data_IF_573433015172
#
_entry.id   IF_573433015172
#
_cell.length_a   1.000
_cell.length_b   1.000
_cell.length_c   1.000
_cell.angle_alpha   90.00
_cell.angle_beta   90.00
_cell.angle_gamma   90.00
#
_symmetry.space_group_name_H-M   'P 1'
#
loop_
_entity.id
_entity.type
_entity.pdbx_description
1 polymer ?
#
# COMPACT_ATOMS: atom_id res chain seq x y z
N UNK A 1 -3.41 -30.35 -1.98
CA UNK A 1 -4.12 -30.80 -2.68
C UNK A 1 -6.06 -30.29 -2.06
N UNK A 2 -6.93 -30.58 -2.61
CA UNK A 2 -8.19 -30.34 -2.75
C UNK A 2 -9.11 -31.19 -1.44
N UNK A 3 -9.82 -30.60 -0.77
CA UNK A 3 -10.57 -31.61 0.02
C UNK A 3 -10.85 -32.49 -0.10
N UNK A 4 -10.47 -33.42 -1.12
CA UNK A 4 -10.73 -35.07 -1.27
C UNK A 4 -9.11 -35.60 -1.44
N UNK A 5 -8.23 -34.76 -0.99
CA UNK A 5 -6.92 -35.14 -1.25
C UNK A 5 -6.25 -35.06 -2.73
N UNK A 6 -6.90 -34.89 -3.87
CA UNK A 6 -6.92 -35.12 -5.20
C UNK A 6 -5.58 -33.78 -5.47
N UNK A 7 -4.63 -33.64 -6.56
CA UNK A 7 -4.09 -32.58 -6.67
C UNK A 7 -4.77 -31.52 -7.47
N UNK A 8 -5.04 -30.32 -6.81
CA UNK A 8 -6.01 -29.43 -7.38
C UNK A 8 -4.38 -28.86 -8.38
N UNK A 9 -4.73 -28.80 -9.55
CA UNK A 9 -4.07 -27.87 -10.61
C UNK A 9 -2.04 -28.42 -10.97
N UNK A 10 -2.15 -28.42 -11.69
CA UNK A 10 -0.50 -28.51 -12.69
C UNK A 10 0.53 -27.25 -12.18
N UNK A 11 0.23 -26.19 -11.67
CA UNK A 11 1.05 -24.64 -11.39
C UNK A 11 1.79 -25.24 -9.50
N UNK A 12 2.35 -26.01 -9.53
CA UNK A 12 3.06 -26.49 -8.75
C UNK A 12 4.15 -25.78 -7.76
N UNK A 13 4.87 -24.52 -8.67
CA UNK A 13 5.95 -23.63 -8.53
C UNK A 13 4.80 -22.06 -7.95
N UNK A 14 3.52 -22.11 -8.42
CA UNK A 14 2.64 -21.34 -7.86
C UNK A 14 1.68 -21.37 -6.31
N UNK A 15 2.22 -22.69 -6.13
CA UNK A 15 1.33 -22.90 -4.78
C UNK A 15 2.40 -22.71 -3.71
N UNK A 16 3.55 -23.25 -4.11
CA UNK A 16 4.75 -22.90 -3.16
C UNK A 16 5.32 -21.90 -3.15
N UNK A 17 4.99 -20.68 -2.79
CA UNK A 17 5.23 -19.06 -2.60
C UNK A 17 5.40 -18.37 -1.06
N UNK A 18 6.86 -18.63 -0.78
CA UNK A 18 6.56 -18.42 0.69
C UNK A 18 6.61 -16.88 0.50
N UNK A 19 6.59 -15.89 -0.42
CA UNK A 19 6.13 -14.55 -0.01
C UNK A 19 5.03 -13.87 0.69
N UNK A 20 3.60 -15.18 0.23
CA UNK A 20 2.63 -15.12 1.05
C UNK A 20 2.64 -14.93 2.14
N UNK A 21 3.25 -15.56 2.74
CA UNK A 21 3.58 -15.72 4.18
C UNK A 21 3.30 -14.38 4.53
N UNK A 22 4.59 -13.70 4.27
CA UNK A 22 4.91 -12.10 4.64
C UNK A 22 4.21 -10.93 4.53
N UNK A 23 3.34 -11.27 3.12
CA UNK A 23 2.48 -10.31 2.83
C UNK A 23 1.49 -9.91 3.73
N UNK A 24 0.46 -11.28 3.68
CA UNK A 24 -0.87 -11.57 5.24
C UNK A 24 -0.03 -11.19 6.17
N UNK A 25 1.64 -10.92 6.79
CA UNK A 25 1.41 -10.32 8.20
C UNK A 25 1.83 -9.04 8.28
N UNK A 26 2.29 -8.61 7.17
CA UNK A 26 2.13 -7.00 6.78
C UNK A 26 0.79 -6.55 6.72
N UNK A 27 -0.28 -6.86 6.09
CA UNK A 27 -1.45 -6.52 6.27
C UNK A 27 -2.20 -6.51 7.78
N UNK A 28 -1.90 -7.31 8.42
CA UNK A 28 -2.55 -6.94 10.33
C UNK A 28 -1.31 -6.02 11.04
N UNK A 29 -0.31 -6.21 10.37
CA UNK A 29 0.36 -4.84 11.03
C UNK A 29 -0.25 -3.58 10.52
N UNK A 30 -0.54 -3.42 9.20
CA UNK A 30 -1.36 -2.65 8.64
C UNK A 30 -2.22 -1.80 9.12
N UNK A 31 -2.94 -2.71 9.15
CA UNK A 31 -4.15 -2.77 10.28
C UNK A 31 -4.17 -1.91 11.64
N UNK A 32 -2.95 -2.60 12.26
CA UNK A 32 -2.59 -1.67 13.76
C UNK A 32 -2.62 -0.23 13.23
N UNK A 33 -1.70 0.04 12.38
CA UNK A 33 -0.90 1.45 11.86
C UNK A 33 -2.08 2.12 11.68
N UNK A 34 -2.87 2.01 11.19
CA UNK A 34 -3.71 2.48 10.78
C UNK A 34 -5.20 2.83 11.87
N UNK A 35 -5.35 2.08 12.82
CA UNK A 35 -6.18 1.85 14.11
C UNK A 35 -5.24 2.13 15.35
N UNK A 36 -4.10 1.99 14.92
CA UNK A 36 -3.64 2.63 16.34
C UNK A 36 -3.97 1.89 17.75
N UNK A 37 -4.65 0.52 17.35
CA UNK A 37 -4.96 -0.03 18.97
C UNK A 37 -3.96 -1.14 19.42
N UNK A 38 -3.45 -0.97 19.97
CA UNK A 38 -2.60 -1.42 20.73
C UNK A 38 -2.54 -3.03 21.20
N UNK A 39 -4.32 -3.08 21.70
CA UNK A 39 -4.62 -4.01 22.47
C UNK A 39 -4.61 -5.15 21.19
N UNK A 40 -5.00 -4.32 19.75
CA UNK A 40 -4.80 -5.24 18.49
C UNK A 40 -3.53 -5.97 18.30
N UNK A 41 -2.54 -4.81 18.60
CA UNK A 41 -1.21 -5.02 18.52
C UNK A 41 -0.82 -6.72 19.10
N UNK A 42 -1.24 -6.12 20.62
CA UNK A 42 -0.41 -7.26 21.59
C UNK A 42 -0.66 -8.20 21.22
N UNK A 43 -2.60 -8.88 21.17
CA UNK A 43 -3.28 -10.03 20.88
C UNK A 43 -3.15 -10.48 19.73
N UNK A 44 -3.34 -9.76 18.60
CA UNK A 44 -3.76 -10.80 16.97
C UNK A 44 -2.65 -10.25 16.18
N UNK A 45 -2.07 -8.78 15.68
CA UNK A 45 -1.10 -8.29 14.81
C UNK A 45 0.45 -9.25 15.16
N UNK A 46 0.38 -9.11 15.65
CA UNK A 46 1.86 -8.79 16.26
C UNK A 46 2.52 -10.78 16.80
N UNK A 47 1.40 -11.18 17.66
CA UNK A 47 1.63 -12.72 17.60
C UNK A 47 1.68 -14.04 15.96
N UNK A 48 0.79 -13.10 15.48
CA UNK A 48 0.63 -13.44 13.93
C UNK A 48 1.55 -13.54 13.37
N UNK A 49 2.76 -12.14 13.16
CA UNK A 49 3.92 -11.51 12.40
C UNK A 49 4.94 -12.26 12.85
N UNK A 50 4.79 -12.65 14.17
CA UNK A 50 6.04 -13.58 15.28
C UNK A 50 6.18 -15.24 14.24
N UNK A 51 4.61 -15.52 14.29
CA UNK A 51 4.39 -17.01 14.10
C UNK A 51 5.38 -16.74 12.49
N UNK A 52 4.79 -16.07 11.42
CA UNK A 52 4.87 -15.38 10.31
C UNK A 52 6.74 -15.53 9.96
N UNK A 53 7.58 -14.81 10.89
CA UNK A 53 8.87 -14.77 11.28
C UNK A 53 9.48 -15.78 11.17
N UNK A 54 8.70 -16.64 12.22
CA UNK A 54 9.97 -17.66 12.40
C UNK A 54 9.50 -18.89 11.11
N UNK A 55 8.60 -19.00 11.25
CA UNK A 55 8.60 -19.74 9.25
C UNK A 55 9.97 -18.83 8.49
N UNK A 56 9.86 -18.09 8.43
CA UNK A 56 11.05 -16.99 7.29
C UNK A 56 11.73 -17.62 7.63
N UNK A 57 12.08 -17.28 9.13
CA UNK A 57 13.58 -17.51 9.59
C UNK A 57 14.20 -18.99 9.61
N UNK A 58 13.21 -19.86 9.99
CA UNK A 58 13.73 -21.56 9.70
C UNK A 58 13.85 -21.53 7.88
N UNK A 59 12.82 -20.88 7.33
CA UNK A 59 13.22 -21.03 5.76
C UNK A 59 14.12 -20.66 5.13
N UNK A 60 14.39 -19.29 5.18
CA UNK A 60 15.78 -18.52 4.82
C UNK A 60 17.17 -19.23 5.38
N UNK A 61 16.83 -20.18 6.47
CA UNK A 61 18.40 -20.70 6.28
C UNK A 61 18.66 -22.41 7.06
N UNK A 62 17.77 -22.77 5.59
CA UNK A 62 17.35 -24.37 5.37
C UNK A 62 18.83 -24.63 4.65
N UNK A 63 19.25 -26.16 5.63
CA UNK A 63 20.82 -26.47 5.23
C UNK A 63 21.87 -25.99 5.38
N UNK A 64 21.67 -24.83 7.11
CA UNK A 64 23.30 -24.59 7.09
C UNK A 64 23.85 -23.27 6.59
N UNK A 65 22.38 -22.79 5.34
CA UNK A 65 23.50 -21.81 4.60
C UNK A 65 23.86 -20.56 5.02
N UNK A 66 25.09 -20.15 4.77
CA UNK A 66 25.94 -19.06 5.19
C UNK A 66 25.82 -17.45 4.89
N UNK A 67 24.88 -17.16 4.09
CA UNK A 67 24.17 -16.08 3.07
C UNK A 67 22.45 -16.25 3.13
N UNK A 68 22.10 -15.21 3.42
CA UNK A 68 20.46 -15.21 3.45
C UNK A 68 20.52 -15.34 1.55
N UNK A 69 19.49 -16.37 1.28
CA UNK A 69 18.96 -16.79 -0.05
C UNK A 69 17.77 -16.80 0.04
N UNK A 70 16.62 -15.98 -1.05
CA UNK A 70 15.16 -16.13 -1.20
C UNK A 70 15.12 -17.29 -2.53
N UNK A 71 15.23 -18.57 -2.02
CA UNK A 71 15.23 -19.99 -2.94
C UNK A 71 14.65 -21.28 -2.00
N UNK A 72 13.77 -21.96 -2.24
CA UNK A 72 13.39 -22.06 -3.45
C UNK A 72 12.07 -21.39 -3.62
N UNK A 73 12.08 -19.92 -4.45
CA UNK A 73 10.83 -19.13 -4.79
C UNK A 73 10.34 -18.91 -6.01
N UNK A 74 9.32 -18.55 -6.38
CA UNK A 74 8.72 -18.51 -7.89
C UNK A 74 8.56 -16.56 -7.74
N UNK A 75 8.50 -15.93 -8.97
CA UNK A 75 7.76 -15.09 -9.54
C UNK A 75 6.70 -15.49 -10.26
N UNK A 76 5.40 -15.06 -9.40
CA UNK A 76 4.07 -15.31 -10.21
C UNK A 76 4.35 -14.32 -11.87
N UNK A 77 4.62 -13.80 -12.24
CA UNK A 77 5.02 -13.40 -13.51
C UNK A 77 5.11 -15.07 -14.76
N UNK A 78 5.81 -16.05 -13.97
CA UNK A 78 5.91 -17.42 -14.89
C UNK A 78 5.43 -17.90 -15.06
N UNK A 79 5.60 -18.46 -16.18
CA UNK A 79 4.57 -19.62 -16.93
C UNK A 79 5.00 -21.14 -16.72
N UNK A 80 4.58 -21.87 -16.29
CA UNK A 80 4.29 -23.56 -16.97
C UNK A 80 4.49 -24.72 -15.83
N UNK A 81 4.71 -24.10 -14.62
CA UNK A 81 5.32 -24.81 -13.59
C UNK A 81 5.95 -25.51 -13.78
N UNK A 82 7.07 -25.23 -14.35
CA UNK A 82 8.33 -26.13 -14.41
C UNK A 82 9.35 -26.33 -13.56
N UNK A 83 10.29 -26.64 -13.74
CA UNK A 83 11.71 -26.22 -13.06
C UNK A 83 12.30 -25.14 -13.21
N UNK A 84 12.18 -24.42 -14.36
CA UNK A 84 13.16 -23.00 -14.64
C UNK A 84 11.75 -21.77 -13.92
N UNK A 85 10.51 -22.51 -13.65
CA UNK A 85 10.09 -21.71 -12.92
C UNK A 85 9.92 -20.68 -11.50
N UNK A 86 11.30 -21.72 -10.91
CA UNK A 86 11.78 -21.64 -9.80
C UNK A 86 12.97 -20.88 -10.10
N UNK A 87 12.61 -19.46 -9.17
CA UNK A 87 14.30 -17.87 -9.31
C UNK A 87 14.92 -17.67 -7.90
N UNK A 88 15.84 -17.79 -7.82
CA UNK A 88 16.19 -17.07 -6.93
C UNK A 88 16.00 -16.09 -6.72
N UNK A 89 16.19 -15.19 -5.65
CA UNK A 89 15.73 -13.51 -5.31
C UNK A 89 15.08 -13.09 -5.84
N UNK A 90 13.53 -13.43 -6.00
CA UNK A 90 12.80 -12.67 -6.59
C UNK A 90 12.35 -11.75 -5.84
N UNK A 91 12.38 -10.08 -6.46
CA UNK A 91 12.07 -8.85 -6.41
C UNK A 91 10.84 -8.69 -5.25
N UNK A 92 9.98 -9.08 -5.78
CA UNK A 92 8.77 -9.26 -4.77
C UNK A 92 9.19 -9.61 -3.48
N UNK A 93 9.63 -11.05 -3.37
CA UNK A 93 9.67 -11.75 -1.77
C UNK A 93 11.30 -10.91 -1.29
N UNK A 94 12.04 -10.18 -1.73
CA UNK A 94 12.81 -9.16 -1.03
C UNK A 94 12.62 -8.41 -0.61
N UNK A 95 11.54 -7.59 -1.01
CA UNK A 95 10.77 -6.41 -0.71
C UNK A 95 9.80 -7.03 0.76
N UNK A 96 8.83 -8.07 0.48
CA UNK A 96 8.08 -8.14 1.85
C UNK A 96 9.08 -9.36 2.50
N UNK A 97 9.90 -9.83 2.51
CA UNK A 97 10.51 -10.21 4.04
C UNK A 97 11.63 -8.45 4.26
N UNK A 98 11.66 -8.12 4.02
CA UNK A 98 12.51 -6.76 4.32
C UNK A 98 11.54 -5.89 4.90
N UNK A 99 10.50 -5.86 4.29
CA UNK A 99 9.04 -4.93 5.03
C UNK A 99 9.27 -5.41 6.22
N UNK A 100 8.60 -6.88 5.91
CA UNK A 100 8.35 -7.41 7.49
C UNK A 100 9.27 -7.33 8.56
N UNK A 101 10.01 -7.63 8.61
CA UNK A 101 11.49 -7.92 9.22
C UNK A 101 11.78 -6.31 10.09
N UNK A 102 11.73 -5.19 8.86
CA UNK A 102 11.79 -3.68 9.45
C UNK A 102 10.96 -3.42 10.43
N UNK A 103 9.18 -3.92 9.76
CA UNK A 103 8.38 -3.76 10.61
C UNK A 103 8.41 -4.31 11.99
N UNK A 104 9.04 -5.15 12.38
CA UNK A 104 9.07 -6.34 13.44
C UNK A 104 10.14 -5.51 14.39
N UNK A 105 11.38 -4.80 13.78
CA UNK A 105 12.25 -4.28 14.49
C UNK A 105 11.78 -3.05 14.87
N UNK A 106 10.98 -2.06 13.90
CA UNK A 106 10.37 -1.06 14.48
C UNK A 106 9.20 -1.05 15.59
N UNK A 107 8.48 -2.43 15.57
CA UNK A 107 7.08 -2.90 16.88
C UNK A 107 7.91 -3.46 18.16
N UNK A 108 9.46 -4.04 17.90
CA UNK A 108 10.08 -4.53 18.94
C UNK A 108 11.01 -3.33 19.85
N UNK A 109 10.79 -1.81 19.64
CA UNK A 109 11.15 -0.81 20.27
C UNK A 109 9.36 -0.38 20.71
N UNK A 110 8.27 -0.70 20.30
CA UNK A 110 7.09 -0.23 20.97
C UNK A 110 6.81 -0.42 22.26
N UNK A 111 6.15 0.37 23.09
CA UNK A 111 6.22 0.50 24.68
C UNK A 111 5.90 -1.18 25.03
N UNK A 112 4.83 -1.08 24.31
CA UNK A 112 3.79 -2.52 25.05
C UNK A 112 4.21 -3.94 24.97
N UNK A 113 6.10 -3.90 24.18
CA UNK A 113 6.61 -4.86 23.31
C UNK A 113 7.70 -4.96 24.60
N UNK A 114 7.60 -6.45 24.98
CA UNK A 114 9.18 -6.71 25.14
C UNK A 114 9.27 -7.77 24.21
N UNK A 115 10.70 -7.64 23.21
CA UNK A 115 10.97 -8.97 22.54
C UNK A 115 12.46 -9.09 22.90
N UNK A 116 12.35 -10.55 22.68
CA UNK A 116 13.87 -11.19 23.02
C UNK A 116 14.95 -10.42 22.09
N UNK A 117 15.91 -10.05 22.39
CA UNK A 117 17.24 -9.41 22.13
C UNK A 117 17.59 -9.98 21.00
N UNK A 118 17.72 -11.83 21.48
CA UNK A 118 18.29 -12.48 20.36
C UNK A 118 17.64 -12.61 18.82
N UNK A 119 16.27 -12.66 18.84
CA UNK A 119 15.49 -12.26 17.83
C UNK A 119 15.62 -11.15 16.93
N UNK A 120 15.52 -10.10 17.73
CA UNK A 120 16.10 -8.78 17.42
C UNK A 120 17.42 -8.82 16.10
N UNK A 121 18.46 -9.14 17.14
CA UNK A 121 19.68 -9.26 16.64
C UNK A 121 19.96 -10.53 15.09
N UNK A 122 18.79 -11.12 15.24
CA UNK A 122 18.56 -12.44 13.69
C UNK A 122 18.15 -11.56 13.04
N UNK A 123 17.15 -10.70 13.28
CA UNK A 123 16.07 -10.13 12.55
C UNK A 123 16.91 -8.73 11.67
N UNK A 124 17.92 -8.01 12.26
CA UNK A 124 18.71 -7.28 12.12
C UNK A 124 19.70 -8.37 10.97
N UNK A 125 20.17 -8.96 11.34
CA UNK A 125 21.14 -10.01 10.60
C UNK A 125 20.76 -10.63 9.48
N UNK A 126 19.00 -10.54 9.08
CA UNK A 126 18.29 -11.00 8.07
C UNK A 126 18.69 -9.77 7.24
N UNK A 127 18.17 -8.70 7.80
CA UNK A 127 18.37 -7.35 6.89
C UNK A 127 19.46 -6.94 6.55
N UNK A 128 20.40 -7.20 7.13
CA UNK A 128 21.78 -6.53 6.81
C UNK A 128 22.54 -7.63 5.84
N UNK A 129 21.79 -9.28 5.48
CA UNK A 129 22.46 -9.77 4.62
C UNK A 129 21.18 -10.05 3.13
N UNK A 130 20.15 -9.70 3.68
CA UNK A 130 19.02 -9.77 2.49
C UNK A 130 20.27 -9.55 0.86
N UNK A 131 19.76 -9.99 -0.10
CA UNK A 131 20.75 -9.60 -1.24
C UNK A 131 19.55 -8.58 -1.86
N UNK A 132 20.73 -7.69 -2.39
CA UNK A 132 19.89 -6.39 -3.31
C UNK A 132 18.95 -6.97 -4.13
N UNK A 133 17.94 -6.23 -4.62
CA UNK A 133 17.00 -6.06 -5.81
C UNK A 133 18.00 -6.69 -7.07
N UNK A 134 17.37 -8.03 -7.66
CA UNK A 134 17.89 -8.22 -8.87
C UNK A 134 17.74 -7.11 -10.19
N UNK A 135 18.92 -6.70 -10.75
CA UNK A 135 19.15 -5.72 -11.55
C UNK A 135 19.53 -6.43 -13.46
N UNK A 136 18.55 -5.64 -13.96
CA UNK A 136 18.86 -5.83 -15.58
C UNK A 136 18.97 -4.79 -16.58
N UNK A 137 19.91 -4.05 -16.96
CA UNK A 137 19.79 -3.04 -17.70
C UNK A 137 19.05 -2.02 -17.09
N UNK A 138 18.76 -1.58 -15.51
CA UNK A 138 18.69 -0.72 -14.83
C UNK A 138 17.38 -0.37 -14.58
N UNK A 139 17.06 -1.60 -14.82
CA UNK A 139 15.09 -2.29 -14.33
C UNK A 139 15.39 -3.66 -13.16
N UNK A 140 14.41 -3.50 -12.73
CA UNK A 140 14.17 -4.64 -11.76
C UNK A 140 14.10 -5.85 -12.59
N UNK A 141 14.90 -7.10 -12.38
CA UNK A 141 14.73 -8.42 -12.92
C UNK A 141 13.79 -9.08 -12.44
N UNK A 142 13.15 -10.10 -12.60
CA UNK A 142 12.26 -11.20 -12.17
C UNK A 142 12.60 -12.09 -10.89
N UNK A 143 14.37 -12.13 -11.55
CA UNK A 143 15.17 -12.94 -9.64
C UNK A 143 16.43 -12.74 -10.66
N UNK A 144 17.50 -13.30 -9.72
CA UNK A 144 18.72 -13.53 -9.89
C UNK A 144 19.39 -14.20 -11.29
N UNK A 145 19.80 -13.03 -12.34
CA UNK A 145 20.50 -13.69 -13.91
C UNK A 145 18.95 -14.29 -14.56
N UNK A 146 17.62 -13.77 -14.00
CA UNK A 146 16.75 -13.91 -14.65
C UNK A 146 15.80 -12.80 -14.64
N UNK A 147 15.37 -12.83 -16.31
CA UNK A 147 14.02 -11.39 -17.06
C UNK A 147 13.38 -12.12 -17.37
N UNK A 148 12.18 -12.20 -17.67
CA UNK A 148 11.14 -12.42 -18.15
C UNK A 148 10.62 -11.30 -19.48
N UNK A 149 10.43 -11.72 -20.71
CA UNK A 149 10.44 -10.76 -21.89
C UNK A 149 8.97 -10.92 -22.24
N UNK A 150 8.11 -11.78 -21.55
CA UNK A 150 6.37 -11.87 -21.92
C UNK A 150 5.44 -11.08 -20.92
N UNK A 151 4.69 -10.55 -21.29
CA UNK A 151 3.61 -9.84 -21.00
C UNK A 151 3.15 -10.84 -19.71
N UNK A 152 2.33 -10.40 -18.63
CA UNK A 152 1.94 -11.31 -17.38
C UNK A 152 0.98 -9.33 -16.36
N UNK A 153 0.19 -10.83 -16.14
CA UNK A 153 -0.81 -10.15 -15.19
C UNK A 153 -0.27 -9.32 -13.37
N UNK A 154 0.56 -10.08 -13.32
CA UNK A 154 1.37 -9.57 -11.99
C UNK A 154 2.21 -8.66 -11.82
N UNK A 155 2.30 -8.04 -11.00
CA UNK A 155 3.37 -7.01 -10.62
C UNK A 155 4.28 -6.92 -9.73
N UNK A 156 4.50 -8.23 -9.49
CA UNK A 156 4.75 -8.28 -8.34
C UNK A 156 6.56 -7.80 -8.09
N UNK A 157 7.18 -7.88 -9.24
CA UNK A 157 8.36 -7.09 -9.40
C UNK A 157 8.50 -5.24 -8.53
N UNK A 158 7.43 -4.54 -8.78
CA UNK A 158 6.43 -3.33 -8.38
C UNK A 158 6.17 -3.55 -6.49
N UNK A 159 6.28 -4.78 -6.02
CA UNK A 159 5.81 -4.69 -4.82
C UNK A 159 6.51 -3.50 -3.66
N UNK A 160 8.11 -3.28 -4.06
CA UNK A 160 8.78 -2.85 -3.40
C UNK A 160 7.75 -0.87 -3.61
N UNK A 161 7.27 -0.72 -4.72
CA UNK A 161 6.46 0.87 -4.95
C UNK A 161 5.06 0.47 -4.33
N UNK A 162 4.56 -0.44 -4.35
CA UNK A 162 2.93 -0.60 -3.89
C UNK A 162 2.83 -2.22 -3.49
N UNK A 163 2.23 -2.84 -2.48
CA UNK A 163 1.50 -2.12 -1.79
C UNK A 163 2.93 -1.93 -0.20
N UNK A 164 4.18 -1.89 -0.51
CA UNK A 164 4.81 -1.95 0.07
C UNK A 164 5.55 -0.84 0.55
N UNK A 165 5.74 0.68 -0.29
CA UNK A 165 6.31 1.61 -0.18
C UNK A 165 7.75 2.08 0.14
N UNK A 166 8.37 0.68 -0.14
CA UNK A 166 9.79 1.18 0.01
C UNK A 166 10.45 2.20 -0.98
N UNK A 167 9.86 1.94 -2.28
CA UNK A 167 9.92 2.89 -3.37
C UNK A 167 8.91 3.70 -3.39
N UNK A 168 8.99 5.39 -2.74
CA UNK A 168 7.66 6.29 -3.03
C UNK A 168 8.39 7.52 -3.13
N UNK A 169 7.22 8.73 -3.24
CA UNK A 169 7.45 9.95 -3.40
C UNK A 169 8.59 10.81 -3.26
N UNK A 170 9.08 10.38 -1.64
CA UNK A 170 10.62 10.40 -0.64
C UNK A 170 11.70 10.05 -1.25
N UNK A 171 11.29 9.04 -2.00
CA UNK A 171 12.66 8.35 -2.34
C UNK A 171 13.71 8.84 -3.45
N UNK A 172 15.20 8.31 -3.06
CA UNK A 172 16.19 8.94 -3.87
C UNK A 172 15.77 9.42 -4.83
N UNK A 173 16.42 9.99 -5.89
CA UNK A 173 16.26 10.15 -7.42
C UNK A 173 17.05 8.91 -7.99
N UNK A 174 17.37 7.97 -7.56
CA UNK A 174 18.24 6.76 -8.32
C UNK A 174 17.04 5.61 -8.04
N UNK A 175 15.90 5.28 -7.08
CA UNK A 175 15.33 4.50 -6.51
C UNK A 175 14.16 4.88 -7.21
N UNK A 176 13.69 5.93 -7.78
CA UNK A 176 12.79 6.56 -8.27
C UNK A 176 13.15 6.44 -10.26
N UNK A 177 14.23 6.19 -11.03
CA UNK A 177 14.49 6.25 -11.75
C UNK A 177 14.41 4.72 -11.73
N UNK A 178 15.32 3.73 -11.19
CA UNK A 178 15.03 2.55 -11.44
C UNK A 178 13.79 2.00 -11.09
N UNK A 179 12.40 2.64 -10.60
CA UNK A 179 11.42 2.37 -10.79
C UNK A 179 10.36 2.30 -11.73
N UNK A 180 10.36 3.99 -12.16
CA UNK A 180 10.05 3.64 -13.52
C UNK A 180 10.24 2.98 -14.78
N UNK A 181 11.95 3.18 -14.37
CA UNK A 181 12.20 2.18 -15.83
C UNK A 181 11.61 0.82 -15.73
N UNK A 182 11.45 0.06 -14.32
CA UNK A 182 10.85 -1.37 -14.52
C UNK A 182 9.52 -1.23 -14.97
N UNK A 183 8.83 -0.24 -14.55
CA UNK A 183 7.26 0.21 -14.96
C UNK A 183 6.92 0.26 -16.63
N UNK A 184 8.42 1.41 -17.09
CA UNK A 184 8.28 1.14 -18.55
C UNK A 184 8.66 -0.06 -19.42
N UNK A 185 9.39 -1.17 -18.63
CA UNK A 185 9.74 -1.98 -19.45
C UNK A 185 8.00 -2.68 -19.10
N UNK A 186 7.80 -3.09 -17.85
CA UNK A 186 6.29 -4.02 -17.92
C UNK A 186 5.38 -3.37 -19.18
N UNK A 187 5.28 -2.00 -19.20
CA UNK A 187 4.15 -1.22 -20.21
C UNK A 187 4.64 -1.47 -21.62
N UNK A 188 5.98 -1.52 -21.64
CA UNK A 188 6.54 -1.90 -22.86
C UNK A 188 6.29 -3.82 -23.38
N UNK A 189 6.06 -4.46 -22.80
CA UNK A 189 5.78 -5.77 -22.72
C UNK A 189 4.42 -6.09 -23.31
N UNK A 190 3.57 -5.18 -22.57
CA UNK A 190 2.25 -5.00 -22.77
C UNK A 190 0.96 -5.74 -21.68
N UNK A 191 0.04 -5.38 -22.06
CA UNK A 191 -1.15 -5.82 -21.03
C UNK A 191 -2.07 -6.67 -22.04
N UNK A 192 -2.12 -7.54 -22.50
CA UNK A 192 -2.69 -8.33 -23.14
C UNK A 192 -3.32 -9.58 -22.38
N UNK A 193 -2.76 -9.77 -21.20
CA UNK A 193 -2.73 -10.75 -19.72
C UNK A 193 -3.41 -9.48 -18.99
N UNK A 194 -4.01 -8.15 -18.81
CA UNK A 194 -4.70 -7.68 -17.91
C UNK A 194 -5.40 -8.51 -17.85
N UNK A 195 -6.16 -8.47 -16.11
CA UNK A 195 -7.16 -8.38 -15.89
C UNK A 195 -7.53 -7.29 -14.78
N UNK A 196 -8.95 -7.54 -13.75
CA UNK A 196 -9.14 -6.45 -13.31
C UNK A 196 -8.19 -6.15 -11.92
N UNK A 197 -7.52 -6.80 -11.34
CA UNK A 197 -6.71 -6.50 -10.43
C UNK A 197 -5.08 -6.01 -11.12
N UNK A 198 -4.94 -6.43 -12.19
CA UNK A 198 -3.84 -5.92 -12.71
C UNK A 198 -4.15 -4.49 -13.24
N UNK A 199 -4.97 -3.81 -13.54
CA UNK A 199 -5.47 -2.30 -13.74
C UNK A 199 -5.39 -1.59 -12.63
N UNK A 200 -6.09 -2.04 -11.50
CA UNK A 200 -6.30 -1.34 -10.12
C UNK A 200 -4.59 -1.11 -9.59
N UNK A 201 -4.04 -2.15 -9.29
CA UNK A 201 -2.36 -2.22 -8.79
C UNK A 201 -1.60 -1.37 -9.84
N UNK A 202 -1.86 -1.77 -11.24
CA UNK A 202 -0.90 -0.48 -12.03
C UNK A 202 -1.36 0.76 -11.31
N UNK A 203 -2.63 0.92 -11.68
CA UNK A 203 -3.17 2.41 -11.23
C UNK A 203 -2.15 2.59 -10.01
N UNK A 204 -2.14 2.27 -9.17
CA UNK A 204 -1.81 2.79 -7.88
C UNK A 204 -0.28 2.33 -7.37
N UNK A 205 0.57 1.82 -8.58
CA UNK A 205 1.80 1.78 -8.85
C UNK A 205 2.25 3.25 -8.94
N UNK A 206 1.61 4.04 -10.41
CA UNK A 206 1.53 4.99 -11.11
C UNK A 206 1.80 6.37 -10.30
N UNK A 207 0.50 6.04 -9.12
CA UNK A 207 0.09 7.13 -8.20
C UNK A 207 1.18 7.54 -7.37
N UNK A 208 2.00 5.98 -6.63
CA UNK A 208 2.89 5.74 -5.73
C UNK A 208 4.37 6.59 -6.74
N UNK A 209 4.30 6.65 -8.09
CA UNK A 209 5.50 7.10 -8.51
C UNK A 209 5.53 8.43 -9.28
N UNK A 210 3.78 9.42 -8.43
CA UNK A 210 3.86 10.69 -9.10
C UNK A 210 3.38 10.58 -10.77
N UNK A 211 3.08 9.22 -11.17
CA UNK A 211 2.61 9.21 -12.43
C UNK A 211 0.80 9.75 -12.67
N UNK A 212 0.60 10.69 -11.91
CA UNK A 212 -1.16 10.28 -11.47
C UNK A 212 -2.13 10.68 -12.99
N UNK A 213 -1.25 11.38 -13.90
CA UNK A 213 -2.05 11.14 -15.18
C UNK A 213 -2.45 9.84 -15.32
N UNK A 214 -1.39 9.06 -15.60
CA UNK A 214 -1.65 7.82 -16.43
C UNK A 214 -2.31 6.90 -15.15
N UNK A 215 -2.07 7.01 -13.45
CA UNK A 215 -3.02 6.28 -12.82
C UNK A 215 -4.58 6.78 -12.88
N UNK A 216 -5.12 8.06 -13.70
CA UNK A 216 -6.15 8.51 -13.85
C UNK A 216 -6.16 7.71 -15.02
N UNK A 217 -5.80 7.71 -16.10
CA UNK A 217 -5.93 6.81 -17.40
C UNK A 217 -6.44 5.49 -17.11
N UNK A 218 -5.32 4.85 -16.68
CA UNK A 218 -5.55 3.47 -15.63
C UNK A 218 -7.18 3.30 -15.33
N UNK A 219 -7.48 3.83 -13.95
CA UNK A 219 -8.63 3.75 -13.46
C UNK A 219 -10.08 4.06 -14.65
N UNK A 220 -9.92 4.57 -15.20
CA UNK A 220 -10.42 5.14 -16.49
C UNK A 220 -10.66 4.05 -17.60
N UNK A 221 -9.38 3.45 -17.87
CA UNK A 221 -9.88 2.32 -18.81
C UNK A 221 -10.23 0.78 -17.87
N UNK A 222 -10.33 0.80 -16.55
CA UNK A 222 -10.62 0.02 -15.64
C UNK A 222 -12.29 0.01 -15.54
N UNK A 223 -12.73 1.01 -15.56
CA UNK A 223 -14.04 1.98 -15.58
C UNK A 223 -14.78 0.98 -17.01
N UNK A 224 -13.82 1.62 -18.04
CA UNK A 224 -14.21 1.21 -19.44
C UNK A 224 -15.01 0.18 -19.71
N UNK A 225 -13.55 -0.85 -19.00
CA UNK A 225 -13.25 -2.31 -20.59
C UNK A 225 -13.55 -3.10 -19.47
N UNK A 226 -13.89 -3.13 -18.01
CA UNK A 226 -13.65 -3.91 -16.56
C UNK A 226 -15.23 -4.18 -15.47
N UNK A 227 -15.74 -2.58 -15.15
CA UNK A 227 -16.82 -2.19 -14.66
C UNK A 227 -18.49 -3.05 -15.61
N UNK A 228 -19.16 -3.46 -14.87
CA UNK A 228 -20.59 -4.14 -15.12
C UNK A 228 -21.11 -2.51 -14.58
N UNK A 229 -22.71 -2.73 -15.34
CA UNK A 229 -23.64 -1.71 -15.41
C UNK A 229 -24.53 -1.86 -13.96
N UNK A 230 -23.72 -3.11 -12.79
CA UNK A 230 -24.06 -2.85 -11.42
C UNK A 230 -23.28 -2.67 -10.52
N UNK A 231 -21.91 -2.08 -10.99
CA UNK A 231 -20.93 -1.73 -10.53
C UNK A 231 -19.69 -2.91 -9.73
N UNK A 232 -20.41 -3.53 -10.18
CA UNK A 232 -19.31 -5.39 -10.52
C UNK A 232 -18.26 -5.27 -11.77
N UNK A 233 -16.82 -5.46 -11.03
CA UNK A 233 -16.02 -5.95 -11.89
C UNK A 233 -15.95 -7.12 -12.73
N UNK A 234 -15.65 -7.50 -13.59
CA UNK A 234 -15.33 -8.55 -14.43
C UNK A 234 -13.78 -8.77 -14.29
N UNK A 235 -13.63 -9.90 -14.00
CA UNK A 235 -12.04 -10.23 -13.89
C UNK A 235 -11.24 -10.45 -15.64
N UNK A 236 -11.63 -10.62 -16.99
CA UNK A 236 -10.95 -10.44 -17.76
C UNK A 236 -12.32 -9.47 -18.63
N UNK A 237 -11.52 -8.59 -19.42
CA UNK A 237 -12.30 -7.51 -19.97
C UNK A 237 -13.39 -7.72 -20.93
N UNK A 238 -14.63 -6.97 -20.94
CA UNK A 238 -15.71 -6.94 -21.10
C UNK A 238 -16.20 -6.78 -23.18
N UNK A 239 -14.87 -6.13 -23.26
CA UNK A 239 -14.80 -5.88 -24.64
C UNK A 239 -13.72 -6.44 -25.53
N UNK A 240 -13.33 -7.57 -24.86
CA UNK A 240 -11.97 -8.52 -25.16
C UNK A 240 -12.06 -9.42 -26.61
N UNK A 241 -10.63 -10.46 -26.64
CA UNK A 241 -11.07 -11.03 -27.65
C UNK A 241 -11.69 -12.71 -26.84
N UNK A 242 -11.53 -12.53 -25.60
CA UNK A 242 -12.41 -13.30 -24.85
C UNK A 242 -12.99 -12.77 -23.26
N UNK A 243 -14.20 -12.30 -23.81
CA UNK A 243 -14.92 -11.51 -23.15
C UNK A 243 -15.38 -12.68 -22.03
N UNK A 244 -15.41 -12.52 -20.44
CA UNK A 244 -15.55 -13.63 -19.82
C UNK A 244 -16.72 -12.83 -18.79
N UNK A 245 -17.73 -13.04 -17.92
CA UNK A 245 -18.60 -12.78 -16.96
C UNK A 245 -18.22 -13.27 -16.18
N UNK A 246 -16.89 -13.70 -15.51
CA UNK A 246 -16.21 -13.90 -14.60
C UNK A 246 -15.83 -13.04 -13.44
N UNK A 247 -16.55 -13.01 -12.53
CA UNK A 247 -16.32 -12.17 -11.56
C UNK A 247 -15.66 -12.35 -10.44
N UNK A 248 -14.66 -11.29 -10.09
CA UNK A 248 -13.62 -11.20 -9.06
C UNK A 248 -13.79 -10.12 -7.98
N UNK A 249 -13.98 -9.88 -6.86
CA UNK A 249 -13.86 -9.01 -5.75
C UNK A 249 -12.91 -7.95 -6.13
N UNK A 250 -11.62 -8.32 -5.90
CA UNK A 250 -9.93 -7.76 -5.67
C UNK A 250 -10.08 -6.66 -6.45
N UNK A 251 -10.58 -6.56 -7.48
CA UNK A 251 -10.88 -4.90 -8.50
C UNK A 251 -11.50 -4.01 -7.90
N UNK A 252 -12.91 -4.55 -7.57
CA UNK A 252 -13.40 -3.51 -6.84
C UNK A 252 -12.69 -3.25 -5.61
N UNK A 253 -12.48 -3.63 -4.43
CA UNK A 253 -11.81 -3.19 -3.64
C UNK A 253 -10.57 -2.15 -3.58
N UNK A 254 -9.78 -2.78 -4.54
CA UNK A 254 -8.53 -2.61 -4.89
C UNK A 254 -9.37 -0.86 -5.69
N UNK A 255 -10.34 -0.62 -6.30
CA UNK A 255 -10.19 0.49 -7.38
C UNK A 255 -10.38 1.57 -5.36
N UNK A 256 -10.78 1.12 -4.99
CA UNK A 256 -11.24 2.68 -3.79
C UNK A 256 -10.11 2.91 -3.66
N UNK A 257 -8.52 1.71 -3.41
CA UNK A 257 -7.29 1.96 -2.70
C UNK A 257 -6.78 3.22 -3.63
N UNK A 258 -6.39 2.74 -4.99
CA UNK A 258 -6.01 3.47 -6.02
C UNK A 258 -6.92 4.79 -6.24
N UNK A 259 -7.96 4.94 -6.22
CA UNK A 259 -8.56 6.44 -6.04
C UNK A 259 -7.93 7.11 -4.44
N UNK A 260 -7.96 6.95 -3.40
CA UNK A 260 -7.48 7.08 -2.48
C UNK A 260 -6.11 7.77 -2.50
N UNK A 261 -5.63 6.66 -2.93
CA UNK A 261 -3.82 7.65 -3.44
C UNK A 261 -4.04 8.56 -4.70
N UNK A 262 -4.58 8.91 -5.00
CA UNK A 262 -4.56 10.09 -5.59
C UNK A 262 -5.38 11.31 -4.98
N UNK A 263 -5.58 11.12 -3.62
CA UNK A 263 -6.65 12.46 -2.68
C UNK A 263 -6.14 12.40 -1.80
N UNK A 264 -5.22 11.16 -0.96
CA UNK A 264 -4.64 11.01 0.36
C UNK A 264 -3.45 10.02 0.81
N UNK A 265 -2.12 10.77 0.31
CA UNK A 265 -1.07 9.80 0.67
C UNK A 265 -0.26 9.96 1.73
N UNK A 266 0.59 8.86 2.73
CA UNK A 266 1.07 8.97 3.78
C UNK A 266 2.36 8.42 3.41
N UNK A 267 3.19 8.63 3.09
CA UNK A 267 4.91 7.63 3.21
C UNK A 267 5.68 8.28 3.85
N UNK A 268 6.58 7.69 4.42
CA UNK A 268 7.30 8.23 5.44
C UNK A 268 7.26 8.74 6.33
N UNK A 269 5.89 8.95 6.80
CA UNK A 269 5.15 9.81 7.93
C UNK A 269 4.64 11.25 7.17
N UNK A 270 4.65 11.24 6.10
CA UNK A 270 4.06 12.69 5.02
C UNK A 270 3.40 12.34 4.77
N UNK A 271 1.97 13.17 5.22
CA UNK A 271 0.87 13.12 4.78
C UNK A 271 1.33 14.22 3.60
N UNK A 272 0.38 14.05 2.25
CA UNK A 272 -0.10 14.44 1.10
C UNK A 272 -1.11 14.39 0.62
N UNK A 273 -1.86 15.61 0.38
CA UNK A 273 -3.53 15.91 0.35
C UNK A 273 -3.72 16.17 -1.36
N UNK A 274 -4.44 15.60 -1.99
CA UNK A 274 -4.70 15.77 -3.47
C UNK A 274 -3.82 15.79 -4.72
N UNK A 275 -2.04 14.57 -4.09
CA UNK A 275 -1.63 14.76 -4.87
C UNK A 275 -1.66 14.53 -6.03
N UNK A 276 -2.66 13.71 -6.84
CA UNK A 276 -3.03 13.24 -8.25
C UNK A 276 -4.61 13.97 -8.80
N UNK A 277 -5.13 14.77 -8.25
CA UNK A 277 -6.53 15.14 -8.20
C UNK A 277 -6.10 16.32 -9.58
N UNK A 278 -7.18 16.38 -10.35
CA UNK A 278 -6.98 17.34 -11.31
C UNK A 278 -7.21 18.55 -11.18
N UNK A 279 -6.33 19.71 -11.50
CA UNK A 279 -6.02 20.87 -10.94
C UNK A 279 -7.98 21.95 -11.49
N UNK A 280 -8.59 21.48 -12.47
CA UNK A 280 -9.62 21.94 -12.74
C UNK A 280 -11.14 21.97 -12.00
N UNK A 281 -10.71 20.44 -10.67
CA UNK A 281 -11.36 20.01 -10.11
C UNK A 281 -11.63 20.50 -8.40
N UNK A 282 -12.94 20.45 -8.25
CA UNK A 282 -13.62 20.81 -6.60
C UNK A 282 -13.39 19.46 -6.16
N UNK A 283 -12.81 19.28 -5.45
CA UNK A 283 -12.82 18.20 -4.58
C UNK A 283 -13.04 17.65 -2.47
N UNK A 284 -13.99 16.72 -2.12
CA UNK A 284 -12.81 17.05 -0.71
C UNK A 284 -13.43 15.55 -0.19
N UNK A 285 -12.77 15.37 0.79
CA UNK A 285 -13.39 13.89 1.76
C UNK A 285 -13.04 14.27 3.10
N UNK A 286 -13.71 12.97 4.08
CA UNK A 286 -13.50 13.59 4.99
C UNK A 286 -13.73 12.06 6.12
N UNK A 287 -12.72 12.17 7.02
CA UNK A 287 -12.37 11.42 7.85
C UNK A 287 -11.57 9.77 7.33
N UNK A 288 -10.83 10.37 6.76
CA UNK A 288 -10.04 9.22 5.84
C UNK A 288 -8.94 9.24 7.05
N UNK A 289 -8.18 7.78 7.08
CA UNK A 289 -7.34 7.47 7.68
C UNK A 289 -5.98 7.26 7.29
N UNK A 290 -4.71 7.74 7.97
CA UNK A 290 -3.99 7.67 7.71
C UNK A 290 -2.73 6.69 8.55
N UNK A 291 -1.82 5.94 8.08
CA UNK A 291 -1.11 5.23 8.75
C UNK A 291 -0.46 5.10 10.02
N UNK A 292 -0.32 6.20 10.86
CA UNK A 292 -0.25 6.84 12.17
C UNK A 292 -1.70 6.86 12.91
N UNK A 293 -3.10 6.47 12.70
CA UNK A 293 -3.80 6.89 13.56
C UNK A 293 -4.75 7.79 13.00
N UNK A 294 -4.07 9.31 11.90
CA UNK A 294 -4.65 10.45 11.64
C UNK A 294 -6.22 10.19 11.18
N UNK A 295 -6.86 10.53 11.76
CA UNK A 295 -8.24 10.49 10.72
C UNK A 295 -7.91 12.29 9.98
N UNK A 296 -7.82 12.28 8.56
CA UNK A 296 -7.80 13.39 7.75
C UNK A 296 -9.21 14.09 6.95
N UNK A 297 -9.77 15.22 6.97
CA UNK A 297 -10.63 15.05 6.35
C UNK A 297 -9.82 16.89 5.47
N UNK A 298 -9.93 17.00 4.03
CA UNK A 298 -9.17 18.07 2.89
C UNK A 298 -10.52 18.42 1.86
N UNK A 299 -10.28 19.94 2.02
CA UNK A 299 -10.69 20.33 0.93
C UNK A 299 -9.94 21.04 -0.05
N UNK A 300 -10.38 20.81 -1.99
CA UNK A 300 -9.71 21.45 -2.59
C UNK A 300 -10.71 22.16 -3.29
N UNK A 301 -10.61 23.48 -3.90
CA UNK A 301 -11.34 24.04 -4.74
C UNK A 301 -10.51 24.79 -6.16
N UNK A 302 -10.93 24.11 -7.47
CA UNK A 302 -10.16 24.95 -8.44
C UNK A 302 -8.62 24.20 -8.73
N UNK A 303 -8.46 22.92 -8.23
CA UNK A 303 -6.82 22.78 -7.48
C UNK A 303 -6.02 23.24 -6.55
N UNK A 304 -6.67 23.62 -5.60
CA UNK A 304 -6.14 24.56 -4.76
C UNK A 304 -6.76 24.07 -3.25
N UNK A 305 -5.73 23.81 -2.16
CA UNK A 305 -6.23 22.80 -0.94
C UNK A 305 -6.53 24.46 -0.32
N UNK A 306 -7.98 24.27 -0.19
CA UNK A 306 -8.34 25.20 0.65
C UNK A 306 -8.39 25.44 2.23
N UNK A 307 -8.61 24.00 2.72
CA UNK A 307 -8.67 23.46 3.96
C UNK A 307 -8.16 21.86 4.13
N UNK A 308 -7.71 21.87 5.71
CA UNK A 308 -7.62 20.25 5.87
C UNK A 308 -7.56 20.44 7.58
N UNK A 309 -8.18 19.38 7.98
CA UNK A 309 -8.70 19.23 9.76
C UNK A 309 -8.09 17.47 9.76
N UNK A 310 -7.14 17.89 10.53
CA UNK A 310 -6.70 16.18 11.12
C UNK A 310 -6.80 16.24 12.32
N UNK A 311 -7.22 15.07 12.72
CA UNK A 311 -7.24 14.39 13.95
C UNK A 311 -6.29 13.29 14.31
N UNK A 312 -6.02 13.70 15.76
CA UNK A 312 -5.00 12.54 16.30
C UNK A 312 -5.72 11.78 17.25
N UNK A 313 -5.48 10.41 16.53
CA UNK A 313 -5.77 9.18 17.21
C UNK A 313 -4.96 9.17 18.68
N UNK A 314 -3.98 9.28 18.69
CA UNK A 314 -2.66 8.95 19.94
C UNK A 314 -2.12 10.71 19.75
N UNK A 315 -1.52 10.74 20.78
CA UNK A 315 0.00 11.50 20.50
C UNK A 315 0.50 11.11 19.94
N UNK A 316 1.06 12.04 18.92
CA UNK A 316 1.96 11.97 17.62
C UNK A 316 2.72 13.66 17.16
N UNK A 317 3.24 13.29 16.23
CA UNK A 317 3.74 14.57 14.99
C UNK A 317 2.89 14.35 14.05
N UNK A 318 2.55 15.26 13.88
CA UNK A 318 2.40 15.42 12.23
C UNK A 318 3.17 16.06 10.84
N UNK A 319 3.49 15.46 9.90
CA UNK A 319 3.95 16.02 9.46
C UNK A 319 3.65 15.94 8.02
N UNK A 320 2.88 17.08 7.55
CA UNK A 320 2.22 17.67 6.37
C UNK A 320 3.05 18.30 5.55
N UNK A 321 3.39 17.69 4.26
CA UNK A 321 3.88 18.39 2.69
C UNK A 321 2.60 19.48 2.44
N UNK A 322 2.93 21.16 2.81
CA UNK A 322 2.35 21.88 2.56
C UNK A 322 1.90 21.99 1.02
N UNK A 323 0.43 22.34 0.70
CA UNK A 323 0.08 22.71 -0.86
C UNK A 323 0.08 23.72 -0.44
N UNK A 324 0.19 24.86 0.36
CA UNK A 324 -0.37 26.10 0.47
C UNK A 324 0.67 26.97 -0.04
N UNK A 325 0.49 27.81 -0.74
CA UNK A 325 1.08 29.54 -1.61
C UNK A 325 1.26 30.38 -0.58
N UNK A 326 0.97 30.59 0.82
CA UNK A 326 0.74 31.52 1.52
C UNK A 326 2.02 31.08 2.57
N UNK A 327 3.03 32.33 2.50
CA UNK A 327 4.49 32.40 3.04
C UNK A 327 3.79 32.23 4.50
N UNK A 328 3.10 32.26 5.05
CA UNK A 328 2.77 31.84 6.12
C UNK A 328 1.03 31.68 6.41
N UNK A 329 0.97 30.53 7.30
CA UNK A 329 -0.29 29.70 7.46
C UNK A 329 -0.99 30.22 8.92
N UNK A 330 -1.68 30.29 9.27
CA UNK A 330 -2.73 30.35 10.23
C UNK A 330 -3.14 29.41 10.42
N UNK A 331 -3.43 28.76 11.54
CA UNK A 331 -3.76 27.37 11.92
C UNK A 331 -4.50 27.47 13.44
N UNK A 332 -5.40 26.29 13.41
CA UNK A 332 -5.46 26.43 15.38
C UNK A 332 -5.66 25.05 15.34
N UNK A 333 -5.39 24.55 16.63
CA UNK A 333 -5.08 23.31 17.45
C UNK A 333 -6.62 23.46 18.43
N UNK A 334 -7.37 22.46 18.20
CA UNK A 334 -9.01 22.50 18.62
C UNK A 334 -8.55 21.49 19.58
N UNK A 335 -9.72 21.44 21.06
CA UNK A 335 -9.60 20.41 21.95
C UNK A 335 -11.51 20.27 21.81
N UNK A 336 -11.99 19.23 22.97
CA UNK A 336 -13.38 20.32 22.85
C UNK A 336 -13.87 21.05 23.35
N UNK A 337 -12.80 21.32 24.52
CA UNK A 337 -13.45 22.23 25.06
C UNK A 337 -12.62 23.85 24.80
N UNK A 338 -11.42 23.79 24.38
CA UNK A 338 -10.16 24.87 23.91
C UNK A 338 -10.12 25.05 22.74
N UNK A 339 -9.63 26.02 21.69
CA UNK A 339 -8.58 26.33 20.55
C UNK A 339 -8.05 27.34 21.01
N UNK A 340 -6.62 27.15 20.65
CA UNK A 340 -5.40 27.92 19.99
C UNK A 340 -5.60 28.18 18.86
N UNK A 341 -4.91 29.97 18.57
CA UNK A 341 -5.00 30.56 17.24
C UNK A 341 -2.61 30.09 17.19
N UNK A 342 -2.83 29.86 16.10
CA UNK A 342 -0.77 29.52 15.86
C UNK A 342 -0.58 29.94 14.41
N UNK A 343 0.11 30.31 14.16
CA UNK A 343 0.84 30.88 13.05
C UNK A 343 2.17 30.12 12.57
N UNK A 344 2.47 29.64 11.13
CA UNK A 344 3.92 29.27 10.93
C UNK A 344 4.10 29.76 9.43
N UNK A 345 5.88 29.88 9.82
CA UNK A 345 6.30 29.99 8.31
C UNK A 345 6.43 28.87 7.41
N UNK A 346 5.79 28.95 6.41
CA UNK A 346 5.48 28.03 4.95
C UNK A 346 5.97 28.30 3.97
N UNK A 347 6.11 27.79 3.06
CA UNK A 347 6.64 27.59 1.54
C UNK A 347 5.83 26.99 1.07
N UNK A 348 4.97 26.36 0.11
CA UNK A 348 4.64 25.08 -0.47
C UNK A 348 5.63 24.02 -1.29
N UNK A 349 5.12 22.76 -0.63
CA UNK A 349 6.08 21.45 -0.86
C UNK A 349 7.32 21.53 0.51
N UNK A 350 7.28 22.77 1.32
CA UNK A 350 7.80 22.53 2.78
C UNK A 350 6.82 21.14 3.40
N UNK A 351 7.67 20.17 4.12
CA UNK A 351 7.19 19.53 5.38
C UNK A 351 7.22 20.29 6.22
N UNK A 352 5.82 20.48 7.05
CA UNK A 352 4.97 21.13 8.27
C UNK A 352 4.90 20.43 9.44
N UNK A 353 5.88 20.40 10.09
CA UNK A 353 5.14 19.71 11.68
C UNK A 353 4.92 20.19 12.60
N UNK A 354 3.43 19.40 13.25
CA UNK A 354 2.64 19.50 14.31
C UNK A 354 2.66 18.59 15.54
N UNK A 355 3.18 19.17 16.73
CA UNK A 355 2.77 18.05 17.83
C UNK A 355 1.41 18.16 18.38
N UNK A 356 0.47 16.92 18.03
CA UNK A 356 -0.98 17.00 18.64
C UNK A 356 -0.59 15.80 19.82
N UNK A 357 -1.68 16.28 20.27
CA UNK A 357 -2.55 15.29 21.90
C UNK A 357 -3.62 14.62 21.50
N UNK A 358 -3.21 13.35 21.82
CA UNK A 358 -4.37 12.34 21.49
C UNK A 358 -6.07 13.13 21.75
N UNK A 359 -6.75 13.43 20.80
CA UNK A 359 -8.04 14.08 20.56
C UNK A 359 -8.24 15.21 19.99
N UNK A 360 -6.97 15.58 19.78
CA UNK A 360 -6.79 16.89 19.24
C UNK A 360 -6.71 16.86 17.73
N UNK A 361 -7.55 18.55 17.43
CA UNK A 361 -7.10 18.80 16.04
C UNK A 361 -6.60 19.89 15.48
N UNK A 362 -5.71 19.50 14.29
CA UNK A 362 -5.17 20.58 13.87
C UNK A 362 -6.43 21.29 12.86
N UNK A 363 -6.33 22.40 12.60
CA UNK A 363 -7.25 22.89 11.52
C UNK A 363 -6.75 24.35 10.90
N UNK A 364 -6.69 24.13 9.73
CA UNK A 364 -6.06 25.03 8.37
C UNK A 364 -6.87 25.75 7.86
N UNK A 365 -7.30 26.63 7.18
CA UNK A 365 -8.44 27.41 6.41
C UNK A 365 -10.07 26.95 6.99
N UNK A 366 -11.17 26.71 6.11
CA UNK A 366 -12.85 26.40 6.63
C UNK A 366 -12.64 25.30 5.38
N UNK A 367 -13.63 24.32 6.43
CA UNK A 367 -14.07 22.99 5.10
C UNK A 367 -15.21 23.48 4.28
N UNK A 368 -15.59 23.68 3.28
CA UNK A 368 -16.88 23.50 2.29
C UNK A 368 -18.06 22.84 2.78
N UNK A 369 -18.09 21.51 2.71
CA UNK A 369 -18.71 20.59 3.80
C UNK A 369 -18.56 19.96 5.00
N UNK A 370 -19.51 19.96 5.57
CA UNK A 370 -19.37 19.92 6.89
C UNK A 370 -19.89 18.37 6.89
N UNK A 371 -19.35 17.64 8.10
CA UNK A 371 -18.77 16.30 8.19
C UNK A 371 -20.11 15.26 8.20
N UNK A 372 -20.87 14.42 7.27
CA UNK A 372 -21.91 13.30 7.06
C UNK A 372 -22.40 13.33 8.13
N UNK A 373 -23.59 13.77 8.48
CA UNK A 373 -24.23 13.68 9.70
C UNK A 373 -24.11 12.16 9.98
N UNK A 374 -24.00 11.31 10.96
CA UNK A 374 -24.03 9.58 10.82
C UNK A 374 -25.66 9.33 11.48
N UNK A 375 -26.20 9.24 9.99
CA UNK A 375 -28.08 9.11 9.79
C UNK A 375 -27.72 8.06 10.54
N UNK A 376 -28.81 8.24 12.23
CA UNK A 376 -29.11 7.53 12.81
C UNK A 376 -29.53 5.94 11.75
N UNK A 377 -28.83 4.70 12.09
CA UNK A 377 -29.51 3.35 11.77
C UNK A 377 -30.98 3.16 11.91
N UNK A 378 -31.59 3.65 10.53
CA UNK A 378 -33.18 3.16 11.06
C UNK A 378 -33.22 1.65 11.18
N UNK A 379 -33.28 0.99 12.47
CA UNK A 379 -33.87 0.07 12.72
C UNK A 379 -34.40 -0.64 11.86
N UNK A 380 -34.66 -1.78 11.09
CA UNK A 380 -35.55 -2.07 10.28
C UNK A 380 -35.97 -3.04 11.51
N UNK A 381 -36.92 -2.87 12.12
CA UNK A 381 -37.95 -3.86 13.17
C UNK A 381 -39.10 -4.91 11.63
N UNK A 382 -38.45 -5.60 11.33
CA UNK A 382 -39.17 -6.36 10.91
C UNK A 382 -40.64 -6.33 10.65
N UNK A 383 -41.33 -5.78 9.91
CA UNK A 383 -42.76 -6.51 9.49
C UNK A 383 -43.23 -7.36 9.33
N UNK A 384 -42.80 -8.74 9.83
CA UNK A 384 -43.79 -9.71 9.51
C UNK A 384 -45.02 -9.62 8.73
N UNK A 385 -45.38 -9.51 7.62
CA UNK A 385 -46.41 -9.48 7.10
C UNK A 385 -47.15 -10.72 6.55
N UNK A 386 -47.73 -11.61 6.68
CA UNK A 386 -49.00 -12.54 6.41
C UNK A 386 -48.87 -13.36 5.08
#
# INVERSE_FOLDING_TARGET
FGPRGQELSTWLAAKEWPGGTAWVAIDFLKIWEHSSDDIYLTTVAYNFALECAEFLENWLFQDGAEKVTVFPSFCPNMGKGTPEAWVENPPGDIALIKTLFTKLMEISDHAEIREDPKRVERWQYILDHLPDYPMQNGKWADGRNVDFDQPHRYLTKMMAVYPLDEVNLSSSKSDMKTANATLSGLEELGWERAVGFTMIWLAAIHARLGNFTRAIETLETFIDRYARVNGLNSHFPLNGETPSNLFQIDANLGFAGAVNELFLQCTDGVIRLFPGVPKNTTAQFWGWRTCEGHLVAATMEKGKVEAVLIEATRACEVQLLSPFAKTRLSYKIRTKTKSENKTVANKKGKVLSFTLKAGQRLEIGKMILTSPKKTASTDTSEEEEE
#
